data_IF_314822950953
#
_entry.id   IF_314822950953
#
_cell.length_a   1.000
_cell.length_b   1.000
_cell.length_c   1.000
_cell.angle_alpha   90.00
_cell.angle_beta   90.00
_cell.angle_gamma   90.00
#
_symmetry.space_group_name_H-M   'P 1'
#
loop_
_entity.id
_entity.type
_entity.pdbx_description
1 polymer ?
#
# COMPACT_ATOMS: atom_id res chain seq x y z
N UNK A 1 -9.05 16.27 -9.75
CA UNK A 1 -7.65 16.11 -8.97
C UNK A 1 -7.02 14.89 -9.49
N UNK A 2 -6.02 14.70 -9.91
CA UNK A 2 -5.08 13.05 -10.89
C UNK A 2 -4.65 12.70 -9.25
N UNK A 3 -3.99 11.53 -9.45
CA UNK A 3 -3.34 10.73 -9.23
C UNK A 3 -2.26 11.26 -8.94
N UNK A 4 -0.88 11.50 -7.68
CA UNK A 4 0.24 11.69 -7.63
C UNK A 4 1.10 10.82 -8.02
N UNK A 5 2.22 10.70 -8.74
CA UNK A 5 2.99 9.60 -9.19
C UNK A 5 3.28 8.89 -8.33
N UNK A 6 3.77 9.23 -7.04
CA UNK A 6 3.47 8.23 -5.97
C UNK A 6 2.77 7.73 -5.78
N UNK A 7 1.81 7.78 -5.94
CA UNK A 7 0.00 7.47 -5.72
C UNK A 7 0.21 5.96 -6.95
N UNK A 8 0.34 6.16 -8.09
CA UNK A 8 0.20 5.33 -9.18
C UNK A 8 0.99 4.51 -9.07
N UNK A 9 2.00 4.94 -8.53
CA UNK A 9 3.89 3.79 -8.27
C UNK A 9 3.29 3.04 -7.52
N UNK A 10 2.64 3.13 -6.67
CA UNK A 10 1.76 2.17 -5.81
C UNK A 10 1.07 1.58 -5.73
N UNK A 11 0.06 1.86 -6.35
CA UNK A 11 -1.25 1.09 -7.10
C UNK A 11 -0.55 0.52 -8.42
N UNK A 12 0.22 0.73 -8.89
CA UNK A 12 0.95 -0.17 -9.88
C UNK A 12 2.01 -1.47 -9.51
N UNK A 13 2.38 -1.23 -8.09
CA UNK A 13 3.20 -2.10 -7.74
C UNK A 13 2.15 -2.76 -6.94
N UNK A 14 0.77 -2.41 -6.51
CA UNK A 14 -0.36 -3.33 -6.25
C UNK A 14 -0.82 -4.62 -7.60
N UNK A 15 -0.73 -4.05 -8.70
CA UNK A 15 -1.25 -4.55 -9.72
C UNK A 15 -0.03 -5.80 -10.37
N UNK A 16 1.30 -5.15 -10.47
CA UNK A 16 1.87 -6.17 -10.53
C UNK A 16 2.66 -7.83 -9.75
N UNK A 17 2.07 -7.43 -8.60
CA UNK A 17 2.98 -7.96 -7.12
C UNK A 17 1.69 -8.66 -7.11
N UNK A 18 0.61 -7.97 -6.82
CA UNK A 18 -0.50 -8.82 -5.81
C UNK A 18 -1.84 -9.64 -7.04
N UNK A 19 -1.44 -8.96 -7.98
CA UNK A 19 -2.67 -9.31 -9.36
C UNK A 19 -1.99 -10.06 -10.46
N UNK A 20 -1.27 -9.32 -10.94
CA UNK A 20 -0.78 -10.06 -12.07
C UNK A 20 0.62 -10.61 -12.09
N UNK A 21 -0.02 -12.45 -11.28
CA UNK A 21 0.78 -13.34 -11.14
C UNK A 21 1.60 -14.25 -12.39
N UNK A 22 0.78 -13.62 -13.67
CA UNK A 22 1.43 -14.20 -14.81
C UNK A 22 2.41 -13.19 -15.50
N UNK A 23 2.16 -12.06 -15.52
CA UNK A 23 3.07 -10.96 -15.81
C UNK A 23 2.72 -10.83 -17.40
N UNK A 24 1.91 -10.45 -17.78
CA UNK A 24 1.00 -10.59 -18.80
C UNK A 24 0.66 -8.90 -19.16
N UNK A 25 0.69 -7.87 -18.25
CA UNK A 25 0.09 -6.63 -17.97
C UNK A 25 -1.19 -6.52 -17.69
N UNK A 26 -1.62 -7.50 -17.46
CA UNK A 26 -3.36 -7.62 -17.60
C UNK A 26 -3.98 -8.68 -16.27
N UNK A 27 -5.01 -8.13 -15.84
CA UNK A 27 -5.27 -8.61 -14.79
C UNK A 27 -7.28 -8.81 -15.37
N UNK A 28 -7.54 -9.89 -15.04
CA UNK A 28 -8.71 -10.64 -15.23
C UNK A 28 -9.62 -11.25 -13.96
N UNK A 29 -10.73 -11.66 -13.72
CA UNK A 29 -11.40 -12.43 -12.90
C UNK A 29 -10.87 -13.15 -12.30
N UNK A 30 -9.56 -14.07 -13.32
CA UNK A 30 -8.98 -15.14 -12.31
C UNK A 30 -8.03 -14.61 -11.17
N UNK A 31 -7.46 -13.27 -11.59
CA UNK A 31 -6.30 -12.75 -10.63
C UNK A 31 -7.02 -12.54 -9.60
N UNK A 32 -8.22 -11.83 -9.20
CA UNK A 32 -8.59 -11.48 -8.12
C UNK A 32 -9.15 -12.93 -7.32
N UNK A 33 -9.38 -13.91 -8.01
CA UNK A 33 -10.25 -15.30 -7.03
C UNK A 33 -8.58 -15.74 -6.55
N UNK A 34 -7.78 -15.42 -7.58
CA UNK A 34 -6.27 -16.01 -7.02
C UNK A 34 -5.63 -15.37 -5.86
N UNK A 35 -6.02 -14.31 -5.73
CA UNK A 35 -5.83 -13.41 -4.58
C UNK A 35 -6.35 -13.42 -3.42
N UNK A 36 -7.80 -14.15 -3.40
CA UNK A 36 -8.80 -14.35 -2.55
C UNK A 36 -8.33 -15.60 -2.02
N UNK A 37 -8.08 -17.08 -2.92
CA UNK A 37 -7.40 -18.24 -2.78
C UNK A 37 -6.59 -17.80 -1.82
N UNK A 38 -5.58 -16.82 -2.12
CA UNK A 38 -3.90 -16.83 -1.59
C UNK A 38 -3.94 -16.55 0.11
N UNK A 39 -5.16 -15.39 0.26
CA UNK A 39 -5.20 -14.74 1.67
C UNK A 39 -5.62 -16.26 2.36
N UNK A 40 -6.70 -16.77 2.21
CA UNK A 40 -7.22 -17.46 2.13
C UNK A 40 -5.75 -19.21 2.75
N UNK A 41 -5.30 -19.61 1.76
CA UNK A 41 -4.34 -20.40 2.19
C UNK A 41 -3.59 -20.06 3.20
N UNK A 42 -3.15 -19.00 3.17
CA UNK A 42 -1.68 -18.44 3.94
C UNK A 42 -2.31 -17.85 5.09
N UNK A 43 -3.87 -18.22 5.44
CA UNK A 43 -4.40 -18.01 6.46
C UNK A 43 -4.90 -19.36 7.39
N UNK A 44 -4.67 -19.93 6.58
CA UNK A 44 -5.39 -21.32 6.83
C UNK A 44 -6.92 -21.63 7.08
N UNK A 45 -7.70 -20.62 6.47
CA UNK A 45 -9.18 -20.64 6.35
C UNK A 45 -9.65 -21.36 5.71
N UNK A 46 -11.09 -22.23 6.52
CA UNK A 46 -11.46 -22.92 5.43
C UNK A 46 -12.24 -22.41 5.04
N UNK A 47 -12.96 -22.50 3.65
CA UNK A 47 -14.11 -21.90 2.67
C UNK A 47 -15.52 -21.60 3.54
N UNK A 48 -15.72 -22.03 4.79
CA UNK A 48 -16.58 -21.54 5.60
C UNK A 48 -16.88 -20.94 6.89
N UNK A 49 -15.66 -20.34 6.97
CA UNK A 49 -15.48 -19.58 8.06
C UNK A 49 -15.72 -18.03 7.81
N UNK A 50 -16.26 -17.63 8.61
CA UNK A 50 -16.60 -16.21 8.70
C UNK A 50 -15.54 -15.08 7.96
N UNK A 51 -14.54 -15.01 8.31
CA UNK A 51 -13.20 -14.46 7.40
C UNK A 51 -13.26 -14.60 6.04
N UNK A 52 -13.10 -15.94 5.69
CA UNK A 52 -13.24 -16.44 4.17
C UNK A 52 -14.21 -15.63 3.41
N UNK A 53 -15.52 -15.54 4.52
CA UNK A 53 -16.69 -15.28 3.65
C UNK A 53 -16.69 -13.04 3.35
N UNK A 54 -15.71 -12.85 4.38
CA UNK A 54 -15.39 -11.47 4.13
C UNK A 54 -14.36 -11.12 3.05
N UNK A 55 -13.58 -11.84 2.59
CA UNK A 55 -12.40 -12.40 1.54
C UNK A 55 -13.31 -12.23 0.19
N UNK A 56 -14.43 -13.01 0.10
CA UNK A 56 -15.41 -13.14 -1.28
C UNK A 56 -16.15 -12.02 -1.00
N UNK A 57 -16.42 -11.60 -0.27
CA UNK A 57 -17.14 -10.03 0.07
C UNK A 57 -15.94 -9.07 -0.97
N UNK A 58 -14.69 -8.94 -0.60
CA UNK A 58 -14.25 -8.05 -1.23
C UNK A 58 -13.53 -8.35 -2.52
N UNK A 59 -13.64 -9.71 -2.67
CA UNK A 59 -13.34 -10.11 -3.94
C UNK A 59 -13.81 -9.38 -4.79
N UNK A 60 -15.72 -9.66 -4.57
CA UNK A 60 -16.77 -9.44 -5.08
C UNK A 60 -16.95 -7.73 -5.29
N UNK A 61 -16.04 -6.92 -4.60
CA UNK A 61 -16.16 -5.64 -4.71
C UNK A 61 -15.23 -5.13 -5.79
N UNK A 62 -13.92 -5.64 -5.50
CA UNK A 62 -12.86 -6.14 -7.04
C UNK A 62 -13.45 -5.73 -8.50
N UNK A 63 -14.47 -7.04 -8.26
CA UNK A 63 -14.86 -7.46 -9.80
C UNK A 63 -15.63 -6.34 -10.34
N UNK A 64 -16.65 -5.78 -9.48
CA UNK A 64 -17.76 -5.01 -9.49
C UNK A 64 -17.22 -3.22 -9.91
N UNK A 65 -15.87 -3.43 -9.30
CA UNK A 65 -15.64 -2.21 -9.43
C UNK A 65 -14.66 -2.07 -10.55
N UNK A 66 -14.17 -2.81 -10.95
CA UNK A 66 -13.13 -2.94 -11.97
C UNK A 66 -13.74 -3.64 -13.53
N UNK A 67 -13.80 -4.80 -13.36
CA UNK A 67 -14.07 -5.37 -14.57
C UNK A 67 -15.42 -5.11 -14.64
N UNK A 68 -16.42 -4.38 -14.09
CA UNK A 68 -18.06 -4.68 -14.23
C UNK A 68 -17.62 -3.51 -15.03
N UNK A 69 -16.89 -2.19 -14.52
CA UNK A 69 -16.96 -0.66 -15.06
C UNK A 69 -16.46 -0.65 -16.41
N UNK A 70 -15.40 -1.90 -16.64
CA UNK A 70 -14.44 -2.00 -17.96
C UNK A 70 -15.53 -2.17 -18.87
N UNK A 71 -16.33 -3.62 -18.58
CA UNK A 71 -17.17 -3.93 -19.72
C UNK A 71 -18.27 -2.67 -20.16
N UNK A 72 -18.73 -2.37 -18.87
CA UNK A 72 -20.00 -0.74 -19.24
C UNK A 72 -19.22 0.18 -20.64
N UNK A 73 -17.86 0.70 -20.27
CA UNK A 73 -17.09 1.68 -20.74
C UNK A 73 -17.05 0.62 -22.45
N UNK A 74 -16.51 -0.35 -22.26
CA UNK A 74 -16.31 -1.09 -23.75
C UNK A 74 -17.77 -1.70 -24.12
N UNK A 75 -19.10 -1.10 -23.70
CA UNK A 75 -19.96 -1.70 -24.13
C UNK A 75 -20.16 -3.14 -24.56
N UNK A 76 -19.20 -3.84 -23.42
CA UNK A 76 -19.19 -5.24 -23.79
C UNK A 76 -20.25 -6.50 -23.30
N UNK A 77 -20.79 -7.03 -24.46
CA UNK A 77 -21.28 -8.29 -23.88
C UNK A 77 -21.18 -9.44 -23.38
N UNK A 78 -19.54 -9.25 -23.50
CA UNK A 78 -18.45 -10.70 -22.77
C UNK A 78 -19.19 -10.62 -21.45
N UNK A 79 -19.09 -12.35 -20.96
CA UNK A 79 -18.68 -12.36 -19.71
C UNK A 79 -17.68 -11.69 -18.75
N UNK A 80 -17.89 -11.65 -17.31
CA UNK A 80 -16.72 -11.06 -17.00
C UNK A 80 -15.39 -11.92 -16.41
N UNK A 81 -15.99 -13.38 -16.92
CA UNK A 81 -14.24 -14.08 -16.97
C UNK A 81 -13.22 -13.55 -18.83
N UNK A 82 -13.49 -13.14 -19.32
CA UNK A 82 -13.43 -12.85 -20.61
C UNK A 82 -12.87 -10.94 -20.78
N UNK A 83 -13.15 -10.44 -19.43
CA UNK A 83 -12.30 -9.31 -19.55
C UNK A 83 -11.43 -8.71 -19.11
N UNK A 84 -10.72 -8.48 -19.55
CA UNK A 84 -9.02 -8.09 -18.82
C UNK A 84 -8.85 -6.69 -18.74
N UNK A 85 -8.29 -5.89 -17.62
CA UNK A 85 -8.27 -4.53 -17.13
C UNK A 85 -6.44 -4.16 -17.22
N UNK A 86 -6.12 -3.80 -17.98
CA UNK A 86 -4.50 -2.95 -18.10
C UNK A 86 -4.28 -1.90 -16.72
N UNK A 87 -3.33 -1.62 -16.72
CA UNK A 87 -2.88 -0.59 -15.64
C UNK A 87 -3.53 0.91 -15.82
N UNK A 88 -3.76 1.19 -16.61
CA UNK A 88 -4.58 2.48 -16.81
C UNK A 88 -5.99 2.75 -17.08
N UNK A 89 -6.31 1.54 -16.73
CA UNK A 89 -8.36 1.21 -16.42
C UNK A 89 -8.18 1.09 -14.89
N UNK A 90 -7.02 0.46 -14.83
CA UNK A 90 -6.88 0.55 -12.97
C UNK A 90 -6.72 1.79 -12.41
N UNK A 91 -5.27 1.98 -13.08
CA UNK A 91 -5.37 3.69 -12.62
C UNK A 91 -6.41 4.41 -12.42
N UNK A 92 -7.63 4.75 -13.20
CA UNK A 92 -8.26 5.28 -13.82
C UNK A 92 -9.59 5.54 -12.54
N UNK A 93 -9.91 3.72 -12.01
CA UNK A 93 -10.87 4.06 -11.54
C UNK A 93 -10.59 3.93 -10.39
N UNK A 94 -8.94 3.74 -9.71
CA UNK A 94 -8.33 4.11 -8.58
C UNK A 94 -8.93 5.69 -8.31
N UNK A 95 -8.32 6.57 -9.32
CA UNK A 95 -8.63 7.96 -9.15
C UNK A 95 -9.85 8.52 -8.85
N UNK A 96 -11.36 7.67 -9.77
CA UNK A 96 -12.12 7.99 -8.86
C UNK A 96 -12.65 7.75 -7.36
N UNK A 97 -12.28 6.35 -7.22
CA UNK A 97 -12.45 6.42 -5.34
C UNK A 97 -11.99 6.99 -4.90
N UNK A 98 -10.69 7.51 -4.95
CA UNK A 98 -9.33 8.30 -3.98
C UNK A 98 -10.30 9.58 -4.02
N UNK A 99 -10.94 9.91 -4.72
CA UNK A 99 -11.65 11.75 -5.63
C UNK A 99 -12.17 12.41 -4.52
N UNK A 100 -12.08 12.68 -3.36
CA UNK A 100 -12.83 13.33 -2.65
C UNK A 100 -12.70 12.23 -1.14
N UNK A 101 -11.56 11.52 -0.98
CA UNK A 101 -11.54 10.78 0.45
C UNK A 101 -10.83 11.20 1.13
N UNK A 102 -11.31 11.66 1.80
CA UNK A 102 -10.62 11.68 3.63
C UNK A 102 -10.12 11.32 4.49
N UNK A 103 -10.52 9.98 4.23
CA UNK A 103 -10.66 9.03 5.39
C UNK A 103 -10.80 7.74 5.13
N UNK A 104 -10.31 6.85 5.75
CA UNK A 104 -11.07 5.39 4.86
C UNK A 104 -12.27 4.97 4.85
N UNK A 105 -13.22 5.92 5.96
CA UNK A 105 -15.00 5.86 5.95
C UNK A 105 -15.81 6.49 4.85
N UNK A 106 -14.66 7.03 4.11
CA UNK A 106 -15.15 7.75 2.68
C UNK A 106 -15.09 6.71 1.48
N UNK A 107 -14.76 5.22 1.63
CA UNK A 107 -14.19 4.14 0.70
C UNK A 107 -15.88 3.43 0.59
N UNK A 108 -15.91 2.64 -0.43
CA UNK A 108 -16.66 1.52 -0.63
C UNK A 108 -16.23 0.26 0.83
N UNK A 109 -17.31 -0.35 1.55
CA UNK A 109 -17.38 -1.20 2.75
C UNK A 109 -16.16 -2.30 2.29
N UNK A 110 -15.93 -2.65 1.24
CA UNK A 110 -14.83 -3.80 0.82
C UNK A 110 -13.45 -3.41 1.05
N UNK A 111 -12.95 -2.02 0.93
CA UNK A 111 -11.64 -1.58 1.07
C UNK A 111 -11.43 -0.62 2.65
N UNK A 112 -12.92 -0.53 3.41
CA UNK A 112 -12.63 -0.71 4.56
C UNK A 112 -12.39 -1.85 5.12
N UNK A 113 -12.85 -2.74 5.20
CA UNK A 113 -12.26 -4.22 5.71
C UNK A 113 -11.29 -4.73 5.11
N UNK A 114 -10.90 -4.42 3.87
CA UNK A 114 -9.86 -5.34 3.29
C UNK A 114 -8.16 -5.22 3.99
N UNK A 115 -7.79 -3.66 4.62
CA UNK A 115 -7.13 -3.79 5.58
C UNK A 115 -7.28 -4.84 7.06
N UNK A 116 -8.63 -4.74 7.66
CA UNK A 116 -8.88 -5.79 8.71
C UNK A 116 -8.75 -7.47 8.38
N UNK A 117 -9.14 -7.08 7.45
CA UNK A 117 -8.64 -9.00 6.92
C UNK A 117 -7.28 -9.24 6.42
N UNK A 118 -6.48 -8.45 6.10
CA UNK A 118 -5.44 -8.58 5.61
C UNK A 118 -4.34 -8.59 7.44
N UNK A 119 -4.84 -8.11 7.87
CA UNK A 119 -4.30 -7.91 9.52
C UNK A 119 -4.64 -9.50 10.10
N UNK A 120 -5.92 -9.63 10.01
CA UNK A 120 -6.19 -11.13 10.23
C UNK A 120 -5.62 -11.99 10.23
N UNK A 121 -5.41 -12.27 8.51
CA UNK A 121 -4.54 -13.19 7.96
C UNK A 121 -2.88 -13.10 8.21
N UNK A 122 -2.34 -11.86 8.74
CA UNK A 122 -0.93 -11.38 8.95
C UNK A 122 -0.60 -12.03 10.42
N UNK A 123 -1.79 -11.86 11.20
CA UNK A 123 -1.24 -11.66 12.80
C UNK A 123 -2.27 -13.21 12.93
N UNK A 124 -1.79 -14.20 12.66
CA UNK A 124 -1.54 -15.57 13.20
C UNK A 124 -1.46 -16.46 14.28
N UNK A 125 -0.60 -15.62 15.16
CA UNK A 125 -0.47 -15.63 16.59
C UNK A 125 -1.62 -15.24 17.55
N UNK A 126 -2.27 -14.23 16.74
CA UNK A 126 -3.96 -14.03 17.50
C UNK A 126 -2.97 -12.94 18.39
N UNK A 127 -1.96 -12.18 18.57
CA UNK A 127 -0.90 -11.82 19.77
C UNK A 127 -1.76 -10.30 19.97
N UNK A 128 -2.55 -9.55 18.51
CA UNK A 128 -3.06 -8.39 18.11
C UNK A 128 -1.98 -7.41 17.94
N UNK A 129 -0.96 -8.40 17.53
CA UNK A 129 0.57 -7.55 17.12
C UNK A 129 1.17 -8.23 15.83
N UNK A 130 1.58 -7.70 15.04
CA UNK A 130 2.19 -8.23 13.51
C UNK A 130 3.60 -8.41 14.25
N UNK A 131 4.23 -9.59 14.11
CA UNK A 131 5.79 -9.64 14.38
C UNK A 131 6.55 -9.75 13.01
N UNK A 132 7.94 -9.27 13.11
CA UNK A 132 8.35 -9.43 12.03
C UNK A 132 8.65 -10.80 11.08
N UNK A 133 8.59 -11.86 11.84
CA UNK A 133 8.36 -13.08 11.40
C UNK A 133 7.24 -13.21 10.32
N UNK A 134 5.98 -12.85 10.98
CA UNK A 134 4.65 -13.39 10.25
C UNK A 134 4.74 -11.97 9.43
N UNK A 135 5.10 -10.56 9.35
CA UNK A 135 5.43 -9.64 8.32
C UNK A 135 6.80 -10.38 7.06
N UNK A 136 7.12 -11.49 7.45
CA UNK A 136 8.24 -11.65 6.54
C UNK A 136 7.73 -12.48 5.73
N UNK A 137 6.91 -13.87 6.38
CA UNK A 137 5.90 -14.46 5.57
C UNK A 137 4.82 -13.82 5.03
N UNK A 138 4.17 -13.06 5.25
CA UNK A 138 3.23 -12.06 4.03
C UNK A 138 3.54 -11.60 3.04
N UNK A 139 5.06 -10.64 3.11
CA UNK A 139 5.60 -10.64 2.17
C UNK A 139 6.57 -11.71 0.94
N UNK A 140 6.60 -12.72 1.62
CA UNK A 140 6.93 -14.19 0.61
C UNK A 140 5.68 -14.78 0.06
N UNK A 141 4.51 -14.93 0.75
CA UNK A 141 3.61 -15.79 0.55
C UNK A 141 2.06 -15.13 -0.02
N UNK A 142 1.97 -14.01 0.36
CA UNK A 142 0.90 -13.14 0.19
C UNK A 142 1.54 -12.30 -1.43
N UNK A 143 2.40 -11.37 -1.05
CA UNK A 143 3.30 -10.14 -2.03
C UNK A 143 3.79 -11.04 -2.92
N UNK A 144 4.21 -12.47 -2.91
CA UNK A 144 5.57 -13.16 -3.59
C UNK A 144 6.93 -12.28 -4.44
N UNK A 145 7.30 -12.27 -3.30
CA UNK A 145 8.49 -11.14 -3.14
C UNK A 145 9.62 -12.48 -3.13
N UNK A 146 10.68 -12.33 -3.88
CA UNK A 146 11.72 -13.24 -3.58
C UNK A 146 12.28 -13.44 -2.14
N UNK A 147 13.09 -14.82 -1.53
CA UNK A 147 13.25 -14.86 -0.34
C UNK A 147 14.59 -13.96 -0.49
N UNK A 148 15.52 -13.83 -0.97
CA UNK A 148 16.98 -12.57 -1.08
C UNK A 148 16.28 -10.99 -0.84
N UNK A 149 15.08 -10.85 -1.60
CA UNK A 149 14.64 -9.50 -1.20
C UNK A 149 13.63 -9.30 0.17
N UNK A 150 12.96 -10.58 0.43
CA UNK A 150 12.51 -10.60 1.51
C UNK A 150 13.57 -10.33 2.66
N UNK A 151 14.60 -10.92 2.92
CA UNK A 151 15.32 -11.30 3.50
C UNK A 151 16.19 -10.01 3.61
N UNK A 152 16.25 -9.08 2.54
CA UNK A 152 17.30 -7.78 2.69
C UNK A 152 16.29 -6.84 3.41
N UNK A 153 15.20 -6.46 3.36
CA UNK A 153 13.99 -5.54 3.25
C UNK A 153 13.44 -5.82 4.55
N UNK A 154 12.89 -6.57 5.18
CA UNK A 154 12.35 -6.76 6.24
C UNK A 154 12.62 -6.15 7.49
N UNK A 155 13.69 -6.05 7.61
CA UNK A 155 14.46 -5.18 8.61
C UNK A 155 13.66 -4.16 8.97
N UNK A 156 14.18 -3.29 7.27
CA UNK A 156 14.08 -2.11 6.79
C UNK A 156 12.38 -1.74 7.45
N UNK A 157 11.89 -2.94 6.63
CA UNK A 157 10.47 -2.67 6.35
C UNK A 157 9.64 -2.38 7.97
N UNK A 158 10.03 -3.61 8.72
CA UNK A 158 9.46 -3.34 9.82
C UNK A 158 9.47 -2.46 10.52
N UNK A 159 11.07 -1.77 10.78
CA UNK A 159 11.58 -0.81 11.64
C UNK A 159 10.37 0.80 11.01
N UNK A 160 10.18 0.81 9.65
CA UNK A 160 9.22 1.86 9.43
C UNK A 160 7.86 1.47 10.17
N UNK A 161 7.52 0.41 9.51
CA UNK A 161 6.18 0.27 10.18
C UNK A 161 6.08 0.40 11.86
N UNK A 162 6.99 0.13 12.15
CA UNK A 162 7.11 0.36 13.96
C UNK A 162 7.78 1.65 14.38
N UNK A 163 7.92 2.66 13.54
CA UNK A 163 8.94 3.61 13.49
C UNK A 163 10.03 3.47 15.07
N UNK A 164 10.61 2.18 14.13
CA UNK A 164 12.06 2.03 15.19
C UNK A 164 11.75 0.91 16.02
N UNK A 165 10.59 0.69 16.94
CA UNK A 165 10.20 -0.33 17.94
C UNK A 165 9.34 0.28 18.51
N UNK A 166 9.65 2.27 18.31
CA UNK A 166 8.16 3.15 19.50
C UNK A 166 7.04 2.66 19.51
N UNK A 167 6.35 2.18 18.46
CA UNK A 167 5.14 1.43 18.51
C UNK A 167 5.12 -0.05 17.66
N UNK A 168 4.19 -0.76 18.66
CA UNK A 168 3.76 -1.84 17.71
C UNK A 168 2.68 -1.84 16.54
N UNK A 169 2.90 -2.98 15.88
CA UNK A 169 2.20 -3.58 15.01
C UNK A 169 1.24 -3.82 14.69
N UNK A 170 0.24 -3.06 15.57
CA UNK A 170 -1.19 -3.19 15.62
C UNK A 170 -2.31 -3.50 14.63
N UNK A 171 -2.94 -3.32 14.70
CA UNK A 171 -4.32 -2.99 13.84
C UNK A 171 -4.47 -1.45 13.28
N UNK A 172 -3.76 -0.53 14.17
CA UNK A 172 -4.65 0.72 14.21
C UNK A 172 -3.14 1.07 13.02
N UNK A 173 -2.00 0.68 13.69
CA UNK A 173 -1.05 1.37 12.82
C UNK A 173 -1.13 0.73 11.33
N UNK A 174 -1.23 -0.77 11.63
CA UNK A 174 -1.50 -1.49 9.71
C UNK A 174 -2.66 -0.47 9.47
N UNK A 175 -3.66 -0.12 9.59
CA UNK A 175 -4.58 1.07 9.04
C UNK A 175 -4.66 1.97 8.63
N UNK A 176 -3.50 3.11 9.29
CA UNK A 176 -2.81 4.07 9.32
C UNK A 176 -1.95 3.86 7.87
N UNK A 177 -1.25 2.82 8.39
CA UNK A 177 -0.45 2.27 6.71
C UNK A 177 -0.59 2.04 5.87
N UNK A 178 -2.17 1.21 5.74
CA UNK A 178 -2.78 1.34 4.45
C UNK A 178 -3.62 2.70 4.16
N UNK A 179 -4.41 3.55 5.07
CA UNK A 179 -4.53 4.53 4.54
C UNK A 179 -3.40 5.92 3.52
N UNK A 180 -2.34 5.47 4.17
CA UNK A 180 -0.85 6.23 4.00
C UNK A 180 -1.11 5.73 2.36
N UNK A 181 -1.01 4.02 2.46
CA UNK A 181 -0.65 3.81 1.18
C UNK A 181 -1.45 4.13 -0.34
N UNK A 182 -2.57 4.26 0.30
CA UNK A 182 -3.81 4.99 -0.63
C UNK A 182 -3.76 6.60 -0.81
N UNK A 183 -3.91 7.15 -0.04
CA UNK A 183 -3.41 8.86 0.42
C UNK A 183 -2.39 9.37 0.46
N UNK A 184 -1.64 8.97 0.81
CA UNK A 184 0.14 9.63 0.26
C UNK A 184 0.52 9.67 -0.43
N UNK A 185 0.65 11.38 -1.08
CA UNK A 185 1.31 11.80 -2.52
C UNK A 185 2.94 12.27 -2.20
N UNK A 186 3.23 11.86 -0.62
CA UNK A 186 4.69 11.68 -0.78
C UNK A 186 5.08 10.49 -0.44
N UNK A 187 6.65 10.25 -0.63
CA UNK A 187 7.42 9.08 -0.60
C UNK A 187 7.82 8.76 0.70
N UNK A 188 7.60 9.78 2.04
CA UNK A 188 7.80 9.60 3.64
C UNK A 188 6.91 8.92 4.28
N UNK A 189 5.89 7.89 3.83
CA UNK A 189 5.10 7.50 4.75
C UNK A 189 5.11 6.07 4.71
N UNK A 190 4.88 5.61 6.05
CA UNK A 190 5.09 3.98 6.01
C UNK A 190 4.17 3.10 4.98
N UNK A 191 3.40 3.44 4.47
CA UNK A 191 2.61 3.12 3.58
C UNK A 191 2.92 2.75 2.34
N UNK A 192 4.25 3.07 2.22
CA UNK A 192 5.16 2.99 0.68
C UNK A 192 5.49 1.32 1.18
N UNK A 193 5.56 0.78 2.45
CA UNK A 193 6.57 -0.48 2.19
C UNK A 193 5.59 -1.44 2.86
N UNK A 194 4.17 -1.03 3.09
CA UNK A 194 3.22 -1.96 3.25
C UNK A 194 2.97 -3.90 2.54
N UNK A 195 3.58 -3.50 1.54
CA UNK A 195 3.00 -4.39 0.38
C UNK A 195 5.09 -4.79 -0.14
N UNK A 196 5.46 -4.31 0.26
CA UNK A 196 6.76 -4.47 -0.06
C UNK A 196 7.89 -3.34 -0.55
N UNK A 197 9.21 -2.74 -0.87
CA UNK A 197 9.96 -1.99 -1.51
C UNK A 197 9.18 -1.37 -2.42
N UNK A 198 8.14 -0.35 -2.75
CA UNK A 198 7.35 0.49 -3.74
C UNK A 198 8.66 1.07 -3.99
N UNK A 199 8.91 0.80 -5.31
CA UNK A 199 9.69 1.75 -6.53
C UNK A 199 10.77 2.65 -5.57
N UNK A 200 11.93 2.38 -5.34
CA UNK A 200 12.63 2.91 -5.05
C UNK A 200 12.74 3.83 -3.62
N UNK A 201 13.43 3.57 -2.72
CA UNK A 201 13.87 4.17 -1.33
C UNK A 201 14.08 6.02 -1.70
N UNK A 202 12.64 6.65 -1.52
CA UNK A 202 13.41 8.28 -1.37
C UNK A 202 15.06 8.48 -1.22
N UNK A 203 15.24 9.44 -1.91
CA UNK A 203 16.50 9.70 -1.37
C UNK A 203 16.10 10.93 0.54
N UNK A 204 16.75 10.15 1.33
CA UNK A 204 17.24 10.71 2.59
C UNK A 204 16.65 12.31 2.36
N UNK A 205 15.43 12.74 2.68
CA UNK A 205 16.25 14.00 2.44
C UNK A 205 17.57 14.94 2.97
N UNK A 206 18.12 15.06 2.56
CA UNK A 206 19.99 14.96 3.53
C UNK A 206 19.15 16.58 4.39
N UNK A 207 19.09 16.22 5.32
CA UNK A 207 19.21 17.53 6.45
C UNK A 207 20.97 17.74 6.71
N UNK A 208 20.73 18.88 5.86
CA UNK A 208 22.21 19.92 5.82
C UNK A 208 22.32 20.68 7.23
N UNK A 209 22.84 19.43 8.21
CA UNK A 209 23.45 20.14 9.30
C UNK A 209 24.90 20.70 9.59
N UNK A 210 25.69 21.24 8.34
CA UNK A 210 26.59 22.06 8.06
C UNK A 210 26.52 23.31 8.73
N UNK A 211 24.74 23.99 9.50
CA UNK A 211 24.19 24.91 9.30
C UNK A 211 24.31 24.89 11.28
N UNK A 212 24.27 23.94 11.89
CA UNK A 212 24.54 23.26 13.49
C UNK A 212 25.92 23.70 13.64
N UNK A 213 27.06 23.13 12.52
CA UNK A 213 28.87 23.28 12.90
C UNK A 213 28.56 24.46 12.34
N UNK A 214 27.91 25.34 11.90
CA UNK A 214 28.39 27.00 11.78
C UNK A 214 29.07 27.39 12.78
N UNK A 215 30.58 27.36 12.78
CA UNK A 215 31.31 28.44 14.12
C UNK A 215 30.52 29.56 14.28
N UNK A 216 30.18 29.64 15.95
CA UNK A 216 29.36 30.80 16.78
C UNK A 216 29.19 31.75 16.29
N UNK A 217 30.25 32.41 15.07
CA UNK A 217 30.08 33.78 14.11
C UNK A 217 29.24 34.06 13.57
N UNK A 218 27.95 32.99 13.36
CA UNK A 218 27.22 33.57 12.43
C UNK A 218 25.84 33.89 13.25
N UNK A 219 25.29 35.22 13.25
CA UNK A 219 24.14 35.98 13.71
C UNK A 219 22.89 35.09 13.70
N UNK A 220 22.35 34.79 15.11
CA UNK A 220 21.14 34.99 15.22
C UNK A 220 20.04 35.67 14.30
N UNK A 221 19.45 34.65 14.15
CA UNK A 221 18.17 34.94 13.05
C UNK A 221 17.25 36.55 13.52
N UNK A 222 17.22 37.84 13.09
CA UNK A 222 16.42 38.27 13.93
C UNK A 222 15.43 39.59 12.59
N UNK A 223 14.13 39.20 12.61
CA UNK A 223 13.24 39.58 11.82
C UNK A 223 13.85 40.89 11.50
N UNK A 224 14.38 41.63 12.19
CA UNK A 224 14.65 43.32 11.65
C UNK A 224 16.06 43.63 10.97
N UNK A 225 16.61 42.46 10.68
CA UNK A 225 18.10 42.67 9.94
C UNK A 225 18.02 41.72 8.75
N UNK A 226 18.59 42.06 7.69
CA UNK A 226 19.05 41.50 6.15
C UNK A 226 19.83 41.77 6.75
N UNK A 227 20.48 39.87 6.84
CA UNK A 227 21.78 39.41 6.80
C UNK A 227 22.33 38.31 5.39
N UNK A 228 23.80 38.32 5.19
CA UNK A 228 23.77 37.81 4.19
C UNK A 228 23.87 35.96 3.99
N UNK A 229 22.14 35.80 4.65
CA UNK A 229 22.32 34.08 4.64
C UNK A 229 21.70 33.45 3.12
N UNK A 230 22.05 32.78 2.73
CA UNK A 230 21.67 31.50 1.65
C UNK A 230 20.18 31.17 2.70
N UNK A 231 19.31 31.23 2.29
CA UNK A 231 18.31 30.44 3.11
C UNK A 231 17.85 28.92 2.73
N UNK A 232 17.37 27.93 3.61
CA UNK A 232 17.14 26.61 4.06
C UNK A 232 15.37 26.90 2.93
N UNK A 233 15.92 26.33 1.95
CA UNK A 233 14.18 25.70 1.05
C UNK A 233 13.88 24.81 1.72
N UNK A 234 12.63 24.90 2.35
CA UNK A 234 11.98 24.09 2.93
C UNK A 234 10.85 23.32 2.16
#
# INVERSE_FOLDING_TARGET
>A
MVLSVVQQDKLRYFFDQLLDGDHDELVCYNDFQNLAERIRRFAEWSESCGEYFVVEQIRIGFLDTFISSKREEDNSNLEMEKIYIDQDHWLKMWNQLIRGAESLNSFPLWIQYFPRILFQAINKSGSGLVSKEELRQFLFYIVGLDSKCVDSEVDTIYNVLTANGDTGLDFHVFQLSFINFLLGRNPNGPGQYLFGPCAGFPDTFPVDYSALNADQSIEHYSPSRRSNRSSVIV
#
